data_IF_134413898125
#
_entry.id   IF_134413898125
#
_cell.length_a   1.000
_cell.length_b   1.000
_cell.length_c   1.000
_cell.angle_alpha   90.00
_cell.angle_beta   90.00
_cell.angle_gamma   90.00
#
_symmetry.space_group_name_H-M   'P 1'
#
loop_
_entity.id
_entity.type
_entity.pdbx_description
1 polymer ?
#
# COMPACT_ATOMS: atom_id res chain seq x y z
N UNK A 1 -14.60 4.63 -11.71
CA UNK A 1 -13.08 4.40 -11.46
C UNK A 1 -13.16 2.65 -10.56
N UNK A 2 -11.85 2.19 -10.90
CA UNK A 2 -11.96 0.45 -10.57
C UNK A 2 -10.79 0.33 -9.15
N UNK A 3 -9.93 1.41 -9.33
CA UNK A 3 -8.66 1.56 -8.85
C UNK A 3 -8.33 2.42 -8.18
N UNK A 4 -7.06 2.36 -6.95
CA UNK A 4 -6.61 3.96 -6.31
C UNK A 4 -7.58 3.83 -5.06
N UNK A 5 -8.56 3.59 -4.53
CA UNK A 5 -9.11 3.41 -3.19
C UNK A 5 -9.69 1.82 -2.92
N UNK A 6 -9.38 1.79 -1.61
CA UNK A 6 -9.52 1.12 -0.45
C UNK A 6 -11.17 0.39 -0.91
N UNK A 7 -11.89 -0.05 -1.11
CA UNK A 7 -13.40 0.22 -1.58
C UNK A 7 -14.17 -0.96 -1.72
N UNK A 8 -15.12 -1.36 -1.17
CA UNK A 8 -15.65 -3.24 -1.94
C UNK A 8 -16.28 -3.01 -3.21
N UNK A 9 -15.68 -3.83 -4.03
CA UNK A 9 -15.84 -4.22 -5.59
C UNK A 9 -14.95 -3.43 -6.29
N UNK A 10 -13.70 -2.75 -5.75
CA UNK A 10 -12.50 -2.38 -6.44
C UNK A 10 -11.63 -3.71 -6.53
N UNK A 11 -10.63 -3.83 -7.14
CA UNK A 11 -9.45 -4.28 -7.80
C UNK A 11 -8.66 -4.46 -6.29
N UNK A 12 -8.17 -5.56 -5.82
CA UNK A 12 -7.21 -5.73 -4.84
C UNK A 12 -5.95 -5.59 -4.60
N UNK A 13 -5.54 -4.02 -5.15
CA UNK A 13 -4.23 -3.80 -5.44
C UNK A 13 -3.95 -2.62 -4.39
N UNK A 14 -3.34 -3.05 -3.27
CA UNK A 14 -2.45 -2.30 -2.03
C UNK A 14 -1.60 -2.33 -1.48
N UNK A 15 -1.08 -1.78 -0.73
CA UNK A 15 0.32 -1.94 0.25
C UNK A 15 0.06 -2.33 1.54
N UNK A 16 1.13 -2.74 2.32
CA UNK A 16 0.98 -2.71 3.59
C UNK A 16 2.01 -2.25 4.04
N UNK A 17 2.70 -1.40 4.57
CA UNK A 17 3.06 -0.18 5.08
C UNK A 17 4.01 -0.70 6.33
N UNK A 18 5.33 -0.41 6.74
CA UNK A 18 6.03 -0.92 8.28
C UNK A 18 5.79 0.55 8.48
N UNK A 19 4.69 1.15 9.12
CA UNK A 19 5.12 2.82 9.59
C UNK A 19 3.80 2.86 10.96
N UNK A 20 3.92 3.52 11.68
CA UNK A 20 2.70 4.11 12.18
C UNK A 20 1.78 5.05 12.32
N UNK A 21 2.18 5.64 11.12
CA UNK A 21 1.30 7.08 10.82
C UNK A 21 2.02 7.21 9.01
N UNK A 22 0.72 7.40 8.45
CA UNK A 22 1.19 7.36 6.87
C UNK A 22 2.04 8.22 6.39
N UNK A 23 2.49 9.17 7.44
CA UNK A 23 3.27 10.37 7.02
C UNK A 23 4.85 9.96 6.38
N UNK A 24 5.25 8.91 7.39
CA UNK A 24 6.58 7.98 7.56
C UNK A 24 6.96 7.59 6.20
N UNK A 25 5.94 7.36 5.00
CA UNK A 25 6.27 7.00 3.09
C UNK A 25 6.98 7.86 3.01
N UNK A 26 6.41 9.51 3.14
CA UNK A 26 7.10 10.84 2.30
C UNK A 26 8.35 11.14 2.71
N UNK A 27 8.24 11.40 4.26
CA UNK A 27 9.11 12.15 4.73
C UNK A 27 10.59 11.29 5.62
N UNK A 28 10.79 10.04 5.14
CA UNK A 28 11.88 9.49 5.96
C UNK A 28 12.93 9.41 4.03
N UNK A 29 13.85 9.77 3.85
CA UNK A 29 14.45 9.93 2.59
C UNK A 29 15.52 8.84 2.74
N UNK A 30 15.40 7.56 2.26
CA UNK A 30 16.44 6.42 2.11
C UNK A 30 15.98 5.44 2.96
N UNK A 31 14.50 5.25 3.37
CA UNK A 31 13.91 4.33 3.95
C UNK A 31 12.81 3.86 2.95
N UNK A 32 13.04 2.02 3.15
CA UNK A 32 11.26 1.97 2.02
C UNK A 32 10.83 0.99 3.00
N UNK A 33 9.74 1.51 3.78
CA UNK A 33 8.62 1.07 4.78
C UNK A 33 7.70 0.07 4.19
N UNK A 34 8.05 -0.37 2.57
CA UNK A 34 6.64 -1.36 2.12
C UNK A 34 7.33 -2.58 2.66
N UNK A 35 6.52 -3.08 3.80
CA UNK A 35 6.55 -4.29 4.17
C UNK A 35 5.48 -5.74 3.01
N UNK A 36 4.90 -5.49 2.35
CA UNK A 36 4.10 -6.15 1.70
C UNK A 36 3.16 -5.65 0.30
N UNK A 37 3.35 -6.09 -0.65
CA UNK A 37 2.39 -5.65 -1.60
C UNK A 37 1.36 -6.99 -2.38
N UNK A 38 0.43 -6.42 -2.17
CA UNK A 38 -0.58 -7.18 -2.71
C UNK A 38 -1.44 -6.57 -4.44
N UNK A 39 -0.53 -7.16 -5.54
CA UNK A 39 -1.65 -6.88 -6.88
C UNK A 39 -2.47 -7.89 -7.49
N UNK A 40 -3.36 -7.84 -7.77
CA UNK A 40 -4.79 -8.33 -8.04
C UNK A 40 -5.16 -9.51 -6.73
N UNK A 41 -4.86 -9.40 -5.94
CA UNK A 41 -5.23 -10.09 -4.56
C UNK A 41 -3.93 -11.54 -4.40
N UNK A 42 -2.95 -11.27 -5.00
CA UNK A 42 -2.05 -12.24 -5.17
C UNK A 42 -0.72 -10.95 -3.89
N UNK A 43 0.17 -11.70 -3.21
CA UNK A 43 1.28 -11.44 -2.38
C UNK A 43 2.37 -11.27 -3.30
N UNK A 44 3.19 -10.78 -3.60
CA UNK A 44 3.63 -10.10 -4.46
C UNK A 44 4.92 -9.42 -4.25
#
# INVERSE_FOLDING_TARGET
ATHGQLKPGYVADFVVWDANHPVEMVYEPGRNPMYQRVFRGQVA
#
